data_IF_544603979997
#
_entry.id   IF_544603979997
#
_cell.length_a   1.000
_cell.length_b   1.000
_cell.length_c   1.000
_cell.angle_alpha   90.00
_cell.angle_beta   90.00
_cell.angle_gamma   90.00
#
_symmetry.space_group_name_H-M   'P 1'
#
loop_
_entity.id
_entity.type
_entity.pdbx_description
1 polymer ?
#
# COMPACT_ATOMS: atom_id res chain seq x y z
N UNK A 1 5.78 5.14 -1.06
CA UNK A 1 5.44 5.76 -2.34
C UNK A 1 5.75 5.58 -3.60
N UNK A 2 6.84 5.74 -3.99
CA UNK A 2 8.08 5.30 -4.73
C UNK A 2 7.27 3.49 -5.26
N UNK A 3 6.98 2.59 -4.27
CA UNK A 3 6.68 1.58 -4.60
C UNK A 3 5.21 1.04 -5.71
N UNK A 4 4.01 2.25 -5.09
CA UNK A 4 3.27 2.32 -5.38
C UNK A 4 3.29 2.64 -6.71
N UNK A 5 3.60 3.74 -6.92
CA UNK A 5 4.20 4.94 -7.79
C UNK A 5 4.43 4.29 -9.52
N UNK A 6 5.69 3.45 -9.15
CA UNK A 6 5.97 2.15 -10.30
C UNK A 6 4.94 1.35 -10.95
N UNK A 7 4.06 0.80 -9.34
CA UNK A 7 3.05 -0.14 -9.90
C UNK A 7 1.96 0.67 -10.56
N UNK A 8 1.12 1.78 -10.12
CA UNK A 8 0.38 2.79 -10.98
C UNK A 8 1.16 3.36 -12.61
N UNK A 9 2.19 3.53 -13.02
CA UNK A 9 2.91 3.93 -14.36
C UNK A 9 3.19 2.65 -14.93
N UNK A 10 2.97 1.14 -14.45
CA UNK A 10 2.90 0.45 -15.31
C UNK A 10 1.49 -0.63 -15.55
N UNK A 11 0.78 0.52 -14.75
CA UNK A 11 -0.77 -0.23 -15.86
C UNK A 11 -0.99 0.86 -16.96
N UNK A 12 0.24 1.73 -17.47
CA UNK A 12 0.06 2.28 -18.82
C UNK A 12 -1.24 3.37 -18.60
N UNK A 13 -1.50 3.71 -18.02
CA UNK A 13 -3.23 4.45 -17.44
C UNK A 13 -2.52 5.63 -16.72
N UNK A 14 -2.16 6.89 -17.70
CA UNK A 14 -2.00 7.86 -17.13
C UNK A 14 -3.36 8.44 -16.68
N UNK A 15 -4.32 8.26 -16.80
CA UNK A 15 -5.71 8.76 -15.84
C UNK A 15 -5.61 8.56 -14.60
N UNK A 16 -5.20 6.97 -14.35
CA UNK A 16 -5.26 6.18 -13.12
C UNK A 16 -4.13 7.21 -12.46
N UNK A 17 -2.52 7.09 -12.84
CA UNK A 17 -1.72 8.03 -11.85
C UNK A 17 -1.87 9.60 -11.74
N UNK A 18 -2.34 10.06 -12.40
CA UNK A 18 -3.35 11.78 -12.57
C UNK A 18 -4.30 11.94 -11.26
N UNK A 19 -5.24 10.87 -11.15
CA UNK A 19 -5.76 10.86 -10.43
C UNK A 19 -6.04 10.35 -9.03
N UNK A 20 -4.98 9.80 -8.86
CA UNK A 20 -4.19 9.10 -7.44
C UNK A 20 -2.79 10.64 -6.66
N UNK A 21 -2.60 11.19 -7.79
CA UNK A 21 -1.70 11.63 -7.31
C UNK A 21 -2.19 13.10 -6.05
N UNK A 22 -3.27 14.02 -6.39
CA UNK A 22 -3.82 14.57 -4.89
C UNK A 22 -4.53 13.22 -3.42
N UNK A 23 -4.63 12.25 -3.68
CA UNK A 23 -4.83 11.33 -2.89
C UNK A 23 -3.33 10.68 -2.27
N UNK A 24 -2.28 10.81 -2.89
CA UNK A 24 -1.38 10.41 -2.39
C UNK A 24 -0.30 11.46 -1.61
N UNK A 25 -0.95 12.83 -1.62
CA UNK A 25 -0.47 13.65 -0.78
C UNK A 25 -0.98 13.41 0.96
N UNK A 26 -2.35 13.50 0.60
CA UNK A 26 -3.60 13.35 1.89
C UNK A 26 -3.14 12.26 2.35
N UNK A 27 -2.36 10.47 1.72
CA UNK A 27 -2.19 9.52 2.27
C UNK A 27 -0.70 10.07 2.86
N UNK A 28 0.55 10.56 2.66
CA UNK A 28 1.78 10.50 2.57
C UNK A 28 2.01 10.80 4.52
N UNK A 29 1.31 11.49 4.73
CA UNK A 29 1.31 12.31 6.38
C UNK A 29 0.87 10.98 7.02
N UNK A 30 -0.25 10.25 7.02
CA UNK A 30 -0.26 9.29 7.11
C UNK A 30 0.22 7.73 7.47
N UNK A 31 0.72 7.53 5.88
CA UNK A 31 1.92 6.91 6.29
C UNK A 31 3.11 6.96 7.07
N UNK A 32 3.35 8.52 6.37
CA UNK A 32 4.33 8.59 7.54
C UNK A 32 4.46 8.53 9.15
N UNK A 33 3.40 8.54 9.65
CA UNK A 33 2.86 8.10 11.18
C UNK A 33 2.96 6.73 11.10
N UNK A 34 2.77 5.75 10.32
CA UNK A 34 2.74 4.35 10.43
C UNK A 34 3.74 3.79 10.17
N UNK A 35 4.63 4.30 9.30
CA UNK A 35 5.98 3.90 9.02
C UNK A 35 6.93 4.12 9.99
N UNK A 36 6.83 5.12 10.88
CA UNK A 36 7.58 5.35 12.09
C UNK A 36 7.92 4.03 12.74
N UNK A 37 6.69 3.04 12.76
CA UNK A 37 6.66 2.27 13.87
C UNK A 37 7.48 0.79 13.10
N UNK A 38 8.72 0.11 13.79
CA UNK A 38 8.98 -1.14 13.41
C UNK A 38 8.39 -2.63 12.84
N UNK A 39 7.68 -2.61 14.01
CA UNK A 39 6.49 -3.45 13.31
C UNK A 39 5.35 -3.46 12.38
N UNK A 40 5.01 -1.99 12.16
CA UNK A 40 4.16 -1.90 10.99
C UNK A 40 4.76 -1.85 9.50
N UNK A 41 6.23 -1.84 9.68
CA UNK A 41 7.22 -1.97 8.17
C UNK A 41 7.11 -3.18 8.11
N UNK A 42 7.76 -3.93 9.00
CA UNK A 42 7.52 -5.42 8.68
C UNK A 42 6.44 -5.89 8.20
N UNK A 43 4.69 -5.82 8.59
CA UNK A 43 4.09 -6.52 8.01
C UNK A 43 3.68 -5.72 6.71
N UNK A 44 3.71 -4.50 6.52
CA UNK A 44 3.98 -4.15 4.96
C UNK A 44 4.87 -4.49 4.07
N UNK A 45 6.15 -4.90 4.45
CA UNK A 45 7.43 -5.65 3.50
C UNK A 45 6.53 -6.79 3.27
N UNK A 46 6.59 -7.64 4.18
CA UNK A 46 5.43 -9.11 4.20
C UNK A 46 4.45 -8.83 2.59
N UNK A 47 3.34 -8.05 3.11
CA UNK A 47 2.52 -7.78 1.96
C UNK A 47 2.48 -7.09 0.67
N UNK A 48 3.65 -6.29 0.51
CA UNK A 48 4.37 -5.57 -0.67
C UNK A 48 5.23 -6.82 -1.63
N UNK A 49 5.80 -7.50 -0.69
CA UNK A 49 6.41 -8.97 -1.06
C UNK A 49 4.84 -10.28 -1.91
N UNK A 50 3.90 -10.07 -1.39
CA UNK A 50 2.93 -10.86 -1.69
C UNK A 50 2.44 -10.31 -2.95
N UNK A 51 2.02 -9.06 -3.01
CA UNK A 51 1.83 -8.19 -4.50
C UNK A 51 2.77 -8.15 -5.73
N UNK A 52 4.29 -8.37 -5.11
CA UNK A 52 5.05 -8.68 -6.52
C UNK A 52 4.98 -10.18 -7.02
N UNK A 53 4.64 -11.05 -5.88
CA UNK A 53 4.05 -12.03 -7.00
C UNK A 53 3.28 -12.50 -7.34
N UNK A 54 2.32 -12.03 -6.47
CA UNK A 54 0.96 -11.54 -7.68
C UNK A 54 1.09 -11.03 -8.65
N UNK A 55 1.34 -9.79 -9.33
CA UNK A 55 1.98 -9.63 -10.25
C UNK A 55 2.80 -10.66 -11.50
N UNK A 56 3.42 -11.00 -10.82
CA UNK A 56 4.35 -12.00 -11.42
C UNK A 56 3.45 -12.96 -12.38
N UNK A 57 2.58 -13.29 -11.58
CA UNK A 57 1.01 -14.34 -12.53
C UNK A 57 0.63 -14.20 -13.16
N UNK A 58 0.94 -12.91 -13.23
CA UNK A 58 -0.17 -11.78 -14.39
C UNK A 58 -2.04 -12.13 -14.30
N UNK A 59 -2.28 -12.33 -13.39
CA UNK A 59 -3.77 -12.28 -12.55
C UNK A 59 -4.37 -11.44 -11.81
N UNK A 60 -5.06 -10.73 -13.07
CA UNK A 60 -5.43 -9.29 -12.62
C UNK A 60 -6.22 -9.57 -11.01
N UNK A 61 -7.20 -10.90 -10.75
CA UNK A 61 -7.98 -11.13 -9.92
C UNK A 61 -6.81 -11.33 -8.38
N UNK A 62 -5.52 -12.07 -8.44
CA UNK A 62 -4.24 -12.05 -7.66
C UNK A 62 -3.85 -10.63 -7.41
N UNK A 63 -3.60 -10.09 -7.86
CA UNK A 63 -3.25 -8.29 -8.08
C UNK A 63 -3.97 -7.53 -7.01
N UNK A 64 -5.53 -7.76 -7.42
CA UNK A 64 -6.33 -7.22 -6.37
C UNK A 64 -6.85 -7.44 -5.25
N UNK A 65 -6.65 -8.73 -5.14
CA UNK A 65 -7.01 -9.56 -3.44
C UNK A 65 -5.34 -9.18 -3.09
N UNK A 66 -4.45 -9.26 -3.62
CA UNK A 66 -3.16 -8.84 -2.81
C UNK A 66 -3.07 -7.31 -2.06
N UNK A 67 -3.32 -6.53 -2.86
CA UNK A 67 -3.81 -5.26 -2.89
C UNK A 67 -4.38 -4.81 -1.53
N UNK A 68 -5.60 -5.41 -1.64
CA UNK A 68 -6.97 -5.73 -0.98
C UNK A 68 -6.31 -5.65 0.83
N UNK A 69 -5.95 -6.75 0.88
CA UNK A 69 -5.47 -7.53 1.49
C UNK A 69 -4.15 -6.39 2.51
N UNK A 70 -3.56 -5.75 1.72
CA UNK A 70 -2.34 -5.10 2.02
C UNK A 70 -3.18 -3.80 2.43
N UNK A 71 -4.30 -3.18 1.79
CA UNK A 71 -4.77 -1.99 2.60
C UNK A 71 -5.82 -2.29 3.52
N UNK A 72 -6.00 -3.83 4.04
CA UNK A 72 -6.98 -4.02 5.14
C UNK A 72 -5.71 -3.68 6.30
N UNK A 73 -4.47 -4.98 6.34
CA UNK A 73 -3.48 -4.81 7.04
C UNK A 73 -2.86 -3.43 7.23
N UNK A 74 -2.88 -2.73 6.59
CA UNK A 74 -2.62 -1.01 6.84
C UNK A 74 -3.54 -0.33 7.56
N UNK A 75 -4.69 -0.79 7.66
CA UNK A 75 -6.12 0.06 8.88
C UNK A 75 -5.71 -0.74 10.14
N UNK A 76 -5.57 -1.54 9.96
CA UNK A 76 -5.36 -2.66 11.23
C UNK A 76 -4.49 -2.25 12.21
N UNK A 77 -3.30 -2.03 11.62
CA UNK A 77 -2.25 -1.53 12.10
C UNK A 77 -2.24 -0.08 12.46
N UNK A 78 -2.66 0.24 11.72
CA UNK A 78 -3.24 2.27 12.04
C UNK A 78 -3.73 2.27 13.60
N UNK A 79 -5.31 1.01 13.31
CA UNK A 79 -6.30 1.33 14.43
C UNK A 79 -5.44 0.96 15.64
N UNK A 80 -4.85 -0.77 15.82
CA UNK A 80 -4.26 -1.50 16.85
C UNK A 80 -2.74 -0.42 17.77
N UNK A 81 -2.03 0.23 16.59
CA UNK A 81 -0.75 -0.22 16.98
C UNK A 81 -0.55 1.78 17.10
N UNK A 82 -1.17 2.70 16.22
CA UNK A 82 -1.30 4.11 16.38
C UNK A 82 -2.07 4.78 17.09
N UNK A 83 -3.39 4.32 16.42
CA UNK A 83 -4.46 5.06 17.15
C UNK A 83 -5.28 4.64 18.78
N UNK A 84 -4.60 3.16 19.07
CA UNK A 84 -4.78 2.73 19.80
C UNK A 84 -3.87 2.73 21.27
N UNK A 85 -2.93 3.40 20.72
CA UNK A 85 -1.18 3.07 21.81
C UNK A 85 -1.75 4.12 22.57
N UNK A 86 -1.61 3.78 23.95
CA UNK A 86 -1.64 4.63 25.65
C UNK A 86 -0.87 6.00 25.72
#
# INVERSE_FOLDING_TARGET
LAFHDLILRASENVFVAVLFEPLHRVLEKRRAETSAVPTIQEHAIGHHLNIVEALESRNPGRSREAMDAHMQQTLDDLKNLVLQAP
#
